data_IF_665543081850
#
_entry.id   IF_665543081850
#
_cell.length_a   1.000
_cell.length_b   1.000
_cell.length_c   1.000
_cell.angle_alpha   90.00
_cell.angle_beta   90.00
_cell.angle_gamma   90.00
#
_symmetry.space_group_name_H-M   'P 1'
#
loop_
_entity.id
_entity.type
_entity.pdbx_description
1 polymer ?
#
# COMPACT_ATOMS: atom_id res chain seq x y z
N UNK A 1 20.37 18.61 8.76
CA UNK A 1 19.28 18.14 8.69
C UNK A 1 19.25 18.61 6.70
N UNK A 2 20.00 18.87 6.35
CA UNK A 2 20.02 19.01 4.69
C UNK A 2 19.50 17.64 4.45
N UNK A 3 20.63 16.53 3.57
CA UNK A 3 20.29 15.05 3.55
C UNK A 3 18.67 14.40 3.89
N UNK A 4 18.18 14.81 4.93
CA UNK A 4 17.13 14.24 5.69
C UNK A 4 15.76 14.88 4.82
N UNK A 5 15.68 15.95 4.66
CA UNK A 5 14.86 17.28 3.94
C UNK A 5 14.56 16.94 2.68
N UNK A 6 15.93 16.58 1.94
CA UNK A 6 15.68 15.68 0.78
C UNK A 6 14.98 14.77 0.38
N UNK A 7 15.19 13.67 1.47
CA UNK A 7 14.71 12.35 1.10
C UNK A 7 13.21 12.21 1.36
N UNK A 8 12.73 13.55 2.37
CA UNK A 8 11.44 13.24 2.19
C UNK A 8 10.78 13.90 1.53
N UNK A 9 11.42 14.93 0.79
CA UNK A 9 11.05 15.18 -0.64
C UNK A 9 10.79 14.23 -1.97
N UNK A 10 11.92 14.05 -1.89
CA UNK A 10 12.23 12.53 -2.91
C UNK A 10 11.10 11.32 -2.95
N UNK A 11 10.75 11.30 -1.25
CA UNK A 11 9.79 10.20 -0.46
C UNK A 11 8.32 10.53 -1.13
N UNK A 12 8.11 11.64 -1.54
CA UNK A 12 6.80 12.52 -1.37
C UNK A 12 6.84 12.63 -2.49
N UNK A 13 7.51 12.85 -3.63
CA UNK A 13 7.38 13.10 -5.06
C UNK A 13 7.37 11.75 -6.07
N UNK A 14 8.17 10.70 -5.43
CA UNK A 14 8.49 9.77 -6.05
C UNK A 14 7.12 9.06 -5.56
N UNK A 15 6.34 9.01 -4.53
CA UNK A 15 5.29 8.03 -4.43
C UNK A 15 4.22 8.71 -4.95
N UNK A 16 3.83 10.32 -5.15
CA UNK A 16 3.21 11.20 -5.84
C UNK A 16 2.81 10.45 -7.30
N UNK A 17 3.87 10.88 -8.02
CA UNK A 17 4.26 10.16 -9.25
C UNK A 17 3.81 8.87 -9.40
N UNK A 18 3.94 7.67 -8.85
CA UNK A 18 3.54 6.65 -9.26
C UNK A 18 2.57 6.55 -9.02
N UNK A 19 1.70 7.11 -8.01
CA UNK A 19 0.60 6.58 -7.61
C UNK A 19 -0.48 7.46 -8.78
N UNK A 20 0.15 8.65 -8.99
CA UNK A 20 -0.71 9.54 -10.32
C UNK A 20 -1.39 8.45 -11.49
N UNK A 21 0.38 7.55 -11.87
CA UNK A 21 -0.17 6.61 -13.03
C UNK A 21 -0.80 5.43 -12.56
N UNK A 22 -1.56 5.10 -11.37
CA UNK A 22 -2.01 3.80 -10.90
C UNK A 22 -3.41 4.02 -11.04
N UNK A 23 -4.03 4.61 -10.20
CA UNK A 23 -5.77 4.58 -9.93
C UNK A 23 -6.17 5.91 -9.85
N UNK A 24 -7.17 6.26 -10.46
CA UNK A 24 -8.00 5.97 -11.30
C UNK A 24 -7.40 5.47 -13.13
N UNK A 25 -6.29 5.89 -13.31
CA UNK A 25 -5.45 6.28 -14.90
C UNK A 25 -5.20 4.71 -15.08
N UNK A 26 -4.83 4.07 -14.39
CA UNK A 26 -4.20 2.78 -14.67
C UNK A 26 -5.22 1.80 -15.54
N UNK A 27 -6.49 1.39 -14.33
CA UNK A 27 -7.75 0.65 -15.15
C UNK A 27 -8.64 1.19 -16.25
N UNK A 28 -8.77 2.35 -16.14
CA UNK A 28 -9.24 2.91 -17.18
C UNK A 28 -8.82 2.62 -18.29
N UNK A 29 -7.55 2.80 -18.39
CA UNK A 29 -6.73 2.96 -19.50
C UNK A 29 -6.63 1.38 -20.43
N UNK A 30 -6.47 0.61 -19.66
CA UNK A 30 -6.46 -1.27 -19.59
C UNK A 30 -7.83 -1.39 -20.20
N UNK A 31 -9.10 -0.79 -19.55
CA UNK A 31 -10.56 -1.03 -19.92
C UNK A 31 -10.32 0.15 -21.61
N UNK A 32 -9.78 0.90 -21.64
CA UNK A 32 -9.82 1.72 -22.90
C UNK A 32 -8.83 0.68 -24.39
N UNK A 33 -8.25 -0.07 -23.95
CA UNK A 33 -7.20 -1.06 -24.85
C UNK A 33 -7.88 -1.77 -25.15
N UNK A 34 -9.30 -2.48 -24.36
CA UNK A 34 -10.01 -3.39 -24.35
C UNK A 34 -9.55 -4.66 -23.53
N UNK A 35 -8.94 -4.78 -22.39
CA UNK A 35 -8.28 -5.69 -21.32
C UNK A 35 -9.77 -6.20 -20.95
N UNK A 36 -10.04 -7.59 -20.75
CA UNK A 36 -11.18 -8.28 -20.13
C UNK A 36 -10.46 -8.29 -18.47
N UNK A 37 -11.89 -7.80 -17.79
CA UNK A 37 -11.53 -7.92 -16.01
C UNK A 37 -10.57 -8.36 -15.34
N UNK A 38 -10.28 -9.72 -15.52
CA UNK A 38 -9.03 -10.95 -15.59
C UNK A 38 -7.65 -9.84 -15.61
N UNK A 39 -7.72 -9.83 -17.12
CA UNK A 39 -6.03 -8.95 -17.29
C UNK A 39 -5.81 -7.49 -16.98
N UNK A 40 -7.14 -6.70 -16.70
CA UNK A 40 -6.69 -5.68 -15.61
C UNK A 40 -6.78 -5.88 -14.57
N UNK A 41 -6.84 -7.29 -13.87
CA UNK A 41 -6.85 -7.23 -12.41
C UNK A 41 -5.40 -7.68 -11.92
N UNK A 42 -4.52 -8.29 -13.26
CA UNK A 42 -3.44 -8.79 -13.73
C UNK A 42 -2.33 -8.03 -13.77
N UNK A 43 -3.04 -6.28 -14.38
CA UNK A 43 -2.46 -5.24 -14.90
C UNK A 43 -2.26 -4.54 -13.71
N UNK A 44 -2.68 -4.17 -12.54
CA UNK A 44 -3.21 -3.39 -11.68
C UNK A 44 -2.10 -4.53 -10.37
N UNK A 45 -2.12 -5.41 -10.45
CA UNK A 45 -1.39 -6.09 -9.45
C UNK A 45 0.16 -6.47 -9.60
N UNK A 46 0.14 -5.99 -11.29
CA UNK A 46 1.54 -6.77 -11.44
C UNK A 46 2.81 -5.86 -11.05
N UNK A 47 2.46 -4.48 -10.66
CA UNK A 47 3.65 -4.02 -9.98
C UNK A 47 3.80 -4.05 -8.23
N UNK A 48 2.78 -4.91 -7.86
CA UNK A 48 3.01 -5.17 -6.60
C UNK A 48 3.81 -6.42 -6.49
N UNK A 49 3.37 -7.32 -7.61
CA UNK A 49 3.98 -8.42 -7.87
C UNK A 49 5.76 -8.51 -7.79
N UNK A 50 6.05 -7.38 -8.44
CA UNK A 50 7.16 -6.75 -9.01
C UNK A 50 8.25 -6.98 -7.32
N UNK A 51 6.99 -5.96 -6.62
CA UNK A 51 7.43 -5.70 -5.00
C UNK A 51 7.65 -6.56 -4.15
N UNK A 52 6.64 -7.57 -4.13
CA UNK A 52 7.11 -8.79 -3.15
C UNK A 52 8.29 -9.48 -3.49
N UNK A 53 8.67 -9.91 -4.63
CA UNK A 53 9.67 -10.40 -4.92
C UNK A 53 11.23 -9.28 -4.64
N UNK A 54 11.38 -8.33 -5.40
CA UNK A 54 12.21 -7.41 -5.74
C UNK A 54 12.65 -6.74 -4.15
N UNK A 55 11.97 -6.65 -3.46
CA UNK A 55 11.96 -5.47 -2.28
C UNK A 55 12.83 -6.29 -0.79
N UNK A 56 13.17 -7.48 -0.94
CA UNK A 56 13.98 -7.66 -0.13
C UNK A 56 15.38 -8.35 -0.96
N UNK A 57 15.62 -8.28 -1.73
CA UNK A 57 17.09 -8.26 -2.25
C UNK A 57 17.41 -7.14 -2.52
N UNK A 58 16.50 -5.82 -3.36
CA UNK A 58 17.12 -4.87 -3.47
C UNK A 58 17.44 -4.10 -1.92
N UNK A 59 16.73 -4.68 -0.86
CA UNK A 59 17.14 -3.91 0.20
C UNK A 59 18.89 -4.31 0.96
N UNK A 60 18.99 -5.73 0.85
CA UNK A 60 20.12 -6.85 1.17
C UNK A 60 21.36 -6.27 -0.01
N UNK A 61 21.11 -5.96 -1.32
CA UNK A 61 21.93 -5.48 -2.63
C UNK A 61 22.45 -3.90 -2.00
N UNK A 62 21.58 -3.02 -1.33
CA UNK A 62 21.71 -1.77 -1.07
C UNK A 62 22.90 -1.72 -0.24
N UNK A 63 23.07 -2.53 0.64
CA UNK A 63 23.99 -2.62 1.37
C UNK A 63 25.41 -2.98 0.90
N UNK A 64 25.51 -3.47 -0.19
CA UNK A 64 26.75 -4.13 -0.88
C UNK A 64 27.14 -2.99 -1.75
N UNK A 65 26.22 -2.66 -2.57
CA UNK A 65 26.39 -1.52 -4.05
C UNK A 65 26.14 -0.13 -3.39
N UNK A 66 25.90 0.25 -2.20
CA UNK A 66 25.44 1.54 -1.44
C UNK A 66 24.14 2.17 -1.85
N UNK A 67 23.55 2.32 -0.58
CA UNK A 67 22.55 3.34 -0.65
C UNK A 67 21.99 4.43 -1.63
N UNK A 68 22.98 5.18 -2.17
CA UNK A 68 22.29 6.60 -3.20
C UNK A 68 22.34 5.66 -4.30
N UNK A 69 23.26 4.66 -4.80
CA UNK A 69 23.21 4.18 -6.01
C UNK A 69 22.25 2.93 -6.31
N UNK A 70 21.80 2.57 -5.40
CA UNK A 70 20.29 1.57 -5.37
C UNK A 70 19.36 2.61 -6.21
N UNK A 71 18.88 3.60 -4.91
CA UNK A 71 18.00 4.43 -5.17
C UNK A 71 18.23 5.44 -5.97
N UNK A 72 19.42 5.61 -6.99
CA UNK A 72 19.54 6.07 -8.39
C UNK A 72 18.70 5.05 -8.88
N UNK A 73 19.48 4.05 -9.06
CA UNK A 73 18.47 2.65 -9.83
C UNK A 73 16.88 2.51 -9.93
N UNK A 74 16.41 2.90 -8.61
CA UNK A 74 15.29 3.12 -8.31
C UNK A 74 14.02 4.03 -9.16
N UNK A 75 14.79 5.09 -8.80
CA UNK A 75 14.30 6.48 -9.53
C UNK A 75 14.17 6.06 -10.97
N UNK A 76 15.05 5.96 -11.78
CA UNK A 76 15.35 5.74 -13.07
C UNK A 76 13.72 4.90 -13.65
N UNK A 77 13.74 3.70 -12.91
CA UNK A 77 12.91 3.18 -13.09
C UNK A 77 10.85 3.98 -12.35
N UNK A 78 11.38 5.20 -11.88
CA UNK A 78 9.87 6.17 -11.65
C UNK A 78 9.85 7.23 -12.64
N UNK A 79 11.34 7.00 -13.36
CA UNK A 79 11.32 8.31 -14.11
C UNK A 79 11.58 7.83 -15.97
N UNK A 80 11.53 6.49 -16.55
CA UNK A 80 11.68 6.46 -17.48
C UNK A 80 10.33 5.55 -18.12
N UNK A 81 9.95 4.70 -17.16
CA UNK A 81 8.83 3.90 -18.01
C UNK A 81 7.29 4.57 -17.82
N UNK A 82 7.03 5.53 -17.53
CA UNK A 82 5.76 6.16 -17.72
C UNK A 82 5.95 7.19 -18.97
N UNK A 83 7.15 7.48 -19.46
CA UNK A 83 7.24 7.90 -20.76
C UNK A 83 7.01 6.64 -22.22
N UNK A 84 7.34 5.27 -21.63
CA UNK A 84 6.80 4.54 -22.77
C UNK A 84 5.17 3.95 -22.64
N UNK A 85 4.26 4.44 -21.75
CA UNK A 85 2.83 4.36 -22.07
C UNK A 85 2.32 4.86 -23.06
N UNK A 86 2.95 6.11 -23.27
CA UNK A 86 2.38 6.59 -24.81
C UNK A 86 2.03 5.26 -26.28
N UNK A 87 3.41 5.03 -25.69
CA UNK A 87 3.12 3.64 -27.79
C UNK A 87 2.99 2.07 -26.90
N UNK A 88 2.13 2.64 -25.95
CA UNK A 88 1.31 1.03 -25.55
C UNK A 88 -0.34 1.10 -26.28
N UNK A 89 -0.46 0.46 -26.85
CA UNK A 89 -2.18 0.21 -27.75
C UNK A 89 -2.68 -1.19 -27.73
N UNK A 90 -2.25 -2.07 -26.94
CA UNK A 90 -2.63 -3.62 -26.33
C UNK A 90 -2.29 -3.63 -25.32
N UNK A 91 -3.09 -4.32 -24.22
CA UNK A 91 -3.16 -4.77 -23.03
C UNK A 91 -1.81 -5.94 -22.51
N UNK A 92 -1.37 -6.69 -23.24
CA UNK A 92 -0.65 -7.34 -23.08
C UNK A 92 1.11 -6.43 -22.96
N UNK A 93 1.75 -5.72 -23.69
CA UNK A 93 2.75 -4.49 -23.49
C UNK A 93 2.32 -3.84 -22.09
N UNK A 94 1.24 -3.60 -22.40
CA UNK A 94 1.22 -2.94 -20.73
C UNK A 94 1.03 -3.36 -19.52
N UNK A 95 1.20 -4.85 -19.47
CA UNK A 95 1.25 -5.87 -18.23
C UNK A 95 2.51 -6.18 -18.00
N UNK A 96 3.55 -5.88 -19.59
CA UNK A 96 5.39 -6.39 -19.37
C UNK A 96 5.36 -4.40 -18.48
N UNK A 97 5.23 -3.77 -19.26
CA UNK A 97 5.59 -2.67 -18.30
C UNK A 97 5.00 -1.90 -17.36
N UNK A 98 4.27 -2.62 -16.41
CA UNK A 98 3.61 -2.56 -15.27
C UNK A 98 4.52 -3.27 -14.30
N UNK A 99 4.75 -4.71 -14.71
CA UNK A 99 6.26 -5.10 -14.33
C UNK A 99 7.06 -4.76 -14.24
N UNK A 100 7.69 -3.78 -15.16
CA UNK A 100 9.02 -2.97 -14.84
C UNK A 100 8.85 -1.61 -14.01
N UNK A 101 7.46 -1.11 -13.93
CA UNK A 101 7.33 0.06 -13.38
C UNK A 101 7.47 -0.12 -11.75
N UNK A 102 7.12 -1.40 -12.20
CA UNK A 102 7.28 -2.14 -10.07
C UNK A 102 8.55 -1.71 -8.97
N UNK A 103 9.51 -1.83 -9.98
CA UNK A 103 10.82 -2.39 -9.61
C UNK A 103 11.05 -0.78 -9.06
N UNK A 104 10.39 0.73 -9.37
CA UNK A 104 10.34 1.61 -8.89
C UNK A 104 10.22 2.37 -7.28
N UNK A 105 9.00 1.51 -6.84
CA UNK A 105 8.70 0.92 -5.46
C UNK A 105 9.70 0.10 -4.73
N UNK A 106 9.90 -1.16 -5.47
CA UNK A 106 10.23 -2.44 -5.08
C UNK A 106 12.00 -1.95 -4.63
N UNK A 107 12.56 -1.16 -5.72
CA UNK A 107 13.94 -1.00 -4.74
C UNK A 107 14.49 0.63 -4.28
N UNK A 108 13.35 1.85 -4.56
CA UNK A 108 13.48 2.83 -3.60
C UNK A 108 13.21 2.82 -2.54
N UNK A 109 12.01 2.27 -2.15
CA UNK A 109 11.46 2.58 -1.00
C UNK A 109 11.89 1.82 0.14
N UNK A 110 12.30 0.26 0.29
CA UNK A 110 13.53 -0.22 1.30
C UNK A 110 14.72 0.73 1.44
N UNK A 111 15.10 0.87 0.65
CA UNK A 111 16.78 1.53 0.12
C UNK A 111 16.87 3.16 0.75
N UNK A 112 15.66 3.89 0.41
CA UNK A 112 15.61 5.20 1.11
C UNK A 112 14.91 4.96 2.28
N UNK A 113 13.94 4.33 3.28
CA UNK A 113 13.79 3.75 4.48
C UNK A 113 14.85 4.07 5.29
N UNK A 114 16.47 2.62 5.18
CA UNK A 114 17.43 2.07 5.31
C UNK A 114 18.29 3.71 5.49
N UNK A 115 17.98 4.21 4.23
CA UNK A 115 19.31 5.34 4.06
C UNK A 115 18.75 6.24 5.06
N UNK A 116 17.43 6.55 5.60
CA UNK A 116 16.99 7.07 6.25
C UNK A 116 17.37 6.79 8.18
N UNK A 117 17.61 5.82 8.37
CA UNK A 117 17.97 5.27 9.45
C UNK A 117 18.86 5.21 9.65
N UNK A 118 19.86 5.11 8.82
CA UNK A 118 21.63 5.61 8.62
C UNK A 118 21.89 6.81 8.78
N UNK A 119 20.80 7.57 8.72
CA UNK A 119 20.97 9.41 8.93
C UNK A 119 21.00 9.44 10.52
N UNK A 120 20.52 8.92 11.54
CA UNK A 120 20.25 9.37 12.56
C UNK A 120 20.32 7.69 13.48
N UNK A 121 21.29 7.76 14.34
CA UNK A 121 21.24 6.54 15.60
C UNK A 121 20.36 6.88 16.71
N UNK A 122 19.96 7.97 17.16
CA UNK A 122 19.36 8.88 18.21
C UNK A 122 17.68 8.56 18.17
N UNK A 123 17.21 9.16 17.00
CA UNK A 123 15.72 9.79 16.81
C UNK A 123 15.10 8.78 15.20
N UNK A 124 15.95 7.21 15.19
CA UNK A 124 15.72 6.58 14.06
C UNK A 124 14.28 6.67 13.92
N UNK A 125 13.14 6.47 14.79
CA UNK A 125 11.99 5.81 14.56
C UNK A 125 11.33 7.26 14.30
N UNK A 126 11.76 8.43 15.01
CA UNK A 126 10.54 9.85 14.51
C UNK A 126 11.32 10.09 12.98
N UNK A 127 12.65 9.87 12.36
CA UNK A 127 12.84 10.03 11.46
C UNK A 127 12.17 9.07 10.05
N UNK A 128 12.06 8.43 10.43
CA UNK A 128 10.94 7.08 9.85
C UNK A 128 9.88 7.22 9.76
N UNK A 129 9.41 8.12 10.51
CA UNK A 129 8.25 8.36 10.69
C UNK A 129 7.65 9.34 10.15
N UNK A 130 8.47 10.39 10.59
CA UNK A 130 8.35 11.60 8.76
C UNK A 130 8.66 11.06 7.68
N UNK A 131 9.66 9.99 7.37
CA UNK A 131 9.42 9.68 6.11
C UNK A 131 8.20 8.93 5.34
N UNK A 132 7.77 7.98 6.44
CA UNK A 132 6.54 7.38 5.99
C UNK A 132 5.23 8.20 5.90
N UNK A 133 5.39 9.31 6.93
CA UNK A 133 3.75 10.50 6.94
C UNK A 133 4.46 11.34 5.03
N UNK A 134 5.32 11.46 5.00
CA UNK A 134 5.79 12.19 3.91
C UNK A 134 5.83 11.42 2.45
N UNK A 135 5.77 10.29 2.49
CA UNK A 135 5.47 8.96 1.28
C UNK A 135 4.10 8.75 1.33
N UNK A 136 3.15 8.85 2.52
CA UNK A 136 2.02 8.52 2.59
C UNK A 136 1.43 9.74 2.00
N UNK A 137 1.28 11.09 2.23
CA UNK A 137 0.88 12.08 1.68
C UNK A 137 0.70 12.13 0.02
N UNK A 138 2.25 11.97 -0.43
CA UNK A 138 2.69 11.79 -1.52
C UNK A 138 1.42 10.41 -2.51
N UNK A 139 1.28 9.48 -1.94
CA UNK A 139 0.96 8.18 -2.49
C UNK A 139 -0.76 8.50 -1.83
N UNK A 140 -0.99 9.55 -1.20
CA UNK A 140 -2.70 9.90 -1.08
C UNK A 140 -3.11 11.38 -2.04
N UNK A 141 -2.18 11.85 -2.23
CA UNK A 141 -2.50 12.98 -3.44
C UNK A 141 -2.59 12.78 -5.04
N UNK A 142 -1.77 11.29 -5.14
CA UNK A 142 -1.31 10.86 -6.32
C UNK A 142 -2.46 10.43 -7.34
N UNK A 143 -3.04 9.36 -6.64
CA UNK A 143 -4.33 9.34 -7.01
C UNK A 143 -5.36 10.48 -7.79
N UNK A 144 -5.52 11.48 -6.94
CA UNK A 144 -6.49 12.51 -7.09
C UNK A 144 -6.15 13.49 -8.02
N UNK A 145 -4.18 13.77 -8.49
CA UNK A 145 -3.96 15.00 -9.02
C UNK A 145 -4.05 13.56 -10.73
N UNK A 146 -2.96 12.75 -10.12
CA UNK A 146 -3.69 11.69 -11.50
C UNK A 146 -4.85 11.44 -12.29
N UNK A 147 -6.15 11.41 -11.72
CA UNK A 147 -7.83 11.63 -12.23
C UNK A 147 -7.75 12.91 -12.63
N UNK A 148 -8.05 13.84 -11.42
CA UNK A 148 -7.79 15.50 -12.50
C UNK A 148 -7.62 15.43 -13.51
N UNK A 149 -6.19 15.41 -13.70
CA UNK A 149 -5.43 15.49 -14.75
C UNK A 149 -5.79 14.59 -15.92
N UNK A 150 -6.20 13.73 -15.92
CA UNK A 150 -6.62 12.65 -16.82
C UNK A 150 -8.36 13.34 -17.48
N UNK A 151 -9.16 13.51 -16.41
CA UNK A 151 -10.66 14.51 -16.42
C UNK A 151 -10.63 15.67 -17.29
N UNK A 152 -9.31 16.60 -17.31
CA UNK A 152 -8.70 17.59 -17.85
C UNK A 152 -8.13 17.72 -18.90
N UNK A 153 -7.33 16.96 -19.56
CA UNK A 153 -7.37 16.32 -20.67
C UNK A 153 -7.85 15.15 -21.39
N UNK A 154 -8.28 14.22 -20.53
CA UNK A 154 -8.97 13.49 -21.81
C UNK A 154 -7.78 12.14 -22.30
N UNK A 155 -6.57 12.77 -21.94
CA UNK A 155 -5.68 11.61 -22.80
C UNK A 155 -4.59 11.01 -21.84
N UNK A 156 -4.55 9.80 -22.35
CA UNK A 156 -3.63 9.15 -21.19
C UNK A 156 -2.15 8.99 -21.45
N UNK A 157 -1.97 9.45 -22.58
CA UNK A 157 -0.15 10.02 -23.36
C UNK A 157 -0.04 10.94 -22.53
N UNK A 158 -0.81 12.09 -22.21
CA UNK A 158 -0.58 13.57 -21.83
C UNK A 158 -0.31 12.99 -20.25
N UNK A 159 -1.23 12.53 -19.41
CA UNK A 159 -1.50 12.18 -18.11
C UNK A 159 -0.22 11.26 -17.55
N UNK A 160 0.34 10.18 -18.16
CA UNK A 160 1.51 9.58 -18.22
C UNK A 160 3.06 10.36 -17.96
N UNK A 161 3.20 11.34 -19.67
CA UNK A 161 4.17 12.44 -19.98
C UNK A 161 4.08 13.09 -18.80
N UNK A 162 3.21 13.40 -18.12
CA UNK A 162 3.17 13.92 -16.70
C UNK A 162 3.73 13.57 -15.31
N UNK A 163 3.13 12.21 -15.09
CA UNK A 163 3.70 11.28 -14.32
C UNK A 163 5.35 11.18 -14.75
N UNK A 164 5.94 11.02 -15.85
CA UNK A 164 7.01 10.98 -15.85
C UNK A 164 7.97 12.68 -15.37
N UNK A 165 7.90 13.60 -16.24
CA UNK A 165 8.39 14.60 -15.76
C UNK A 165 8.46 14.35 -13.91
N UNK A 166 7.33 14.39 -13.51
CA UNK A 166 7.39 14.63 -11.64
C UNK A 166 8.47 13.21 -11.76
N UNK A 167 8.32 12.04 -12.31
CA UNK A 167 9.24 10.80 -11.57
C UNK A 167 10.76 11.25 -12.20
N UNK A 168 11.16 12.45 -12.73
CA UNK A 168 12.38 12.84 -12.77
C UNK A 168 13.02 13.36 -11.38
N UNK A 169 12.04 13.97 -10.84
CA UNK A 169 12.40 15.01 -9.40
C UNK A 169 13.17 14.36 -8.95
N UNK A 170 12.43 13.31 -8.02
CA UNK A 170 13.20 12.17 -7.11
C UNK A 170 14.63 11.63 -7.81
N UNK A 171 14.90 11.93 -8.93
CA UNK A 171 16.10 10.89 -9.40
C UNK A 171 17.46 12.75 -9.41
N UNK A 172 16.94 13.74 -9.84
CA UNK A 172 17.76 14.89 -9.75
C UNK A 172 18.02 15.24 -8.08
N UNK A 173 16.49 14.62 -7.45
CA UNK A 173 17.15 15.69 -5.74
C UNK A 173 17.92 14.31 -5.02
N UNK A 174 17.93 12.86 -5.56
CA UNK A 174 18.66 11.46 -5.02
C UNK A 174 20.32 12.46 -5.58
N UNK A 175 20.52 12.64 -7.19
CA UNK A 175 21.82 12.57 -7.70
C UNK A 175 22.23 13.88 -6.71
N UNK A 176 21.94 14.91 -5.68
CA UNK A 176 22.72 15.61 -4.97
C UNK A 176 22.74 14.92 -3.45
N UNK A 177 22.42 13.93 -3.33
CA UNK A 177 22.67 13.20 -1.90
C UNK A 177 24.03 13.43 -2.53
N UNK A 178 24.94 13.13 -0.44
CA UNK A 178 26.06 12.75 -0.62
C UNK A 178 26.36 11.47 -0.89
N UNK A 179 27.90 10.62 -1.70
CA UNK A 179 28.14 9.47 -1.28
C UNK A 179 28.08 8.92 -0.13
N UNK A 180 27.62 7.25 -0.77
CA UNK A 180 27.84 6.48 0.39
C UNK A 180 29.43 6.21 1.64
N UNK A 181 30.27 6.85 1.09
CA UNK A 181 31.40 6.77 1.73
C UNK A 181 31.95 7.08 3.47
N UNK A 182 31.08 7.46 4.04
CA UNK A 182 30.74 7.62 5.04
C UNK A 182 29.95 6.53 5.62
N UNK A 183 29.22 5.73 5.43
CA UNK A 183 28.10 5.07 6.10
C UNK A 183 28.79 3.18 6.06
N UNK A 184 29.92 3.04 6.01
CA UNK A 184 30.45 1.76 6.01
C UNK A 184 30.82 1.01 7.35
N UNK A 185 30.85 1.95 8.06
CA UNK A 185 31.59 1.60 9.39
C UNK A 185 30.60 0.96 10.56
N UNK A 186 29.87 -0.30 9.82
CA UNK A 186 29.38 -0.72 10.92
C UNK A 186 30.56 -2.61 10.46
N UNK A 187 31.16 -2.81 11.40
CA UNK A 187 32.03 -4.19 11.77
C UNK A 187 30.91 -5.61 11.66
N UNK A 188 30.01 -5.61 11.04
CA UNK A 188 28.91 -6.94 11.25
C UNK A 188 29.31 -7.64 10.00
N UNK A 189 29.52 -8.74 9.90
CA UNK A 189 29.87 -9.59 8.46
C UNK A 189 28.51 -9.43 7.98
N UNK A 190 28.26 -9.27 6.25
CA UNK A 190 27.00 -10.11 5.82
C UNK A 190 26.11 -11.04 5.97
N UNK A 191 27.16 -11.59 6.17
CA UNK A 191 26.89 -13.23 6.60
C UNK A 191 26.17 -13.45 7.97
N UNK A 192 26.68 -12.35 9.39
CA UNK A 192 25.74 -11.97 10.46
C UNK A 192 24.36 -11.48 10.52
N UNK A 193 24.59 -10.38 9.59
CA UNK A 193 23.49 -9.69 9.13
C UNK A 193 22.34 -10.73 8.40
N UNK A 194 22.43 -11.58 7.42
CA UNK A 194 21.37 -12.30 7.03
C UNK A 194 20.89 -13.25 7.44
N UNK A 195 21.91 -14.08 9.12
CA UNK A 195 21.26 -15.06 9.56
C UNK A 195 20.54 -14.56 10.67
N UNK A 196 20.86 -13.74 11.07
CA UNK A 196 20.27 -12.92 12.05
C UNK A 196 18.55 -12.38 11.46
N UNK A 197 18.69 -11.88 10.36
CA UNK A 197 17.15 -11.38 9.53
C UNK A 197 16.56 -12.97 9.36
N UNK A 198 17.08 -13.63 9.11
CA UNK A 198 16.83 -15.44 8.55
C UNK A 198 16.21 -15.68 10.13
N UNK A 199 16.36 -15.45 10.96
CA UNK A 199 16.52 -16.21 12.35
C UNK A 199 14.99 -15.30 12.68
N UNK A 200 15.40 -14.04 12.36
CA UNK A 200 13.54 -13.09 12.90
C UNK A 200 12.83 -13.51 12.26
N UNK A 201 13.01 -13.84 10.71
CA UNK A 201 11.60 -13.98 10.23
C UNK A 201 11.24 -15.11 10.27
N UNK A 202 12.22 -16.69 10.51
CA UNK A 202 11.52 -17.80 11.34
C UNK A 202 10.57 -17.80 12.25
N UNK A 203 11.49 -16.75 13.70
CA UNK A 203 10.97 -16.46 14.77
C UNK A 203 9.13 -15.81 14.48
N UNK A 204 9.04 -14.89 14.17
CA UNK A 204 7.73 -14.08 13.53
C UNK A 204 7.00 -15.58 12.63
N UNK A 205 7.71 -15.58 11.39
CA UNK A 205 6.45 -16.40 10.97
C UNK A 205 5.99 -17.49 11.87
N UNK A 206 6.42 -18.22 12.77
CA UNK A 206 5.89 -19.11 14.14
C UNK A 206 4.86 -18.37 15.30
N UNK A 207 4.94 -17.05 14.82
CA UNK A 207 4.06 -16.36 16.20
C UNK A 207 2.70 -16.31 15.34
N UNK A 208 1.87 -17.20 15.80
CA UNK A 208 0.57 -17.56 15.19
C UNK A 208 -0.17 -16.22 15.21
N UNK A 209 -0.30 -15.39 16.04
CA UNK A 209 -0.74 -14.19 16.91
C UNK A 209 -0.79 -13.10 16.20
N UNK A 210 0.63 -13.25 15.34
CA UNK A 210 1.37 -12.14 14.52
C UNK A 210 1.09 -12.97 12.81
N UNK A 211 0.63 -13.44 12.36
CA UNK A 211 0.50 -14.67 11.43
C UNK A 211 -1.32 -14.07 11.07
N UNK A 212 -2.12 -14.10 12.17
CA UNK A 212 -3.54 -13.76 11.94
C UNK A 212 -3.67 -12.54 11.94
N UNK A 213 -3.19 -11.57 12.62
CA UNK A 213 -2.95 -10.41 12.45
C UNK A 213 -2.41 -9.61 11.07
N UNK A 214 -1.42 -10.27 10.68
CA UNK A 214 -1.24 -9.66 9.50
C UNK A 214 -1.84 -10.31 8.34
N UNK A 215 -2.74 -11.13 8.46
CA UNK A 215 -3.29 -11.65 7.23
C UNK A 215 -4.89 -10.88 7.19
N UNK A 216 -5.39 -10.95 8.68
CA UNK A 216 -6.38 -9.45 8.80
C UNK A 216 -6.28 -8.42 7.98
N UNK A 217 -4.88 -7.32 7.85
CA UNK A 217 -4.83 -6.47 7.15
C UNK A 217 -4.46 -6.72 5.36
N UNK A 218 -3.99 -8.14 5.50
CA UNK A 218 -3.95 -8.59 3.66
C UNK A 218 -5.40 -9.17 3.22
N UNK A 219 -6.22 -9.29 4.48
CA UNK A 219 -7.65 -9.82 3.81
C UNK A 219 -8.14 -8.15 3.82
N UNK A 220 -8.09 -6.95 4.36
CA UNK A 220 -8.62 -5.80 4.56
C UNK A 220 -8.13 -4.92 2.73
N UNK A 221 -6.50 -5.24 2.46
CA UNK A 221 -5.77 -4.90 1.16
C UNK A 221 -6.26 -5.45 0.11
N UNK A 222 -7.55 -7.00 -0.03
CA UNK A 222 -7.46 -7.68 -0.64
C UNK A 222 -9.07 -6.61 -1.02
N UNK A 223 -9.95 -5.97 -0.31
CA UNK A 223 -10.78 -5.60 -0.48
C UNK A 223 -10.78 -3.79 -1.25
N UNK A 224 -9.49 -3.44 -0.63
CA UNK A 224 -8.93 -1.96 -0.89
C UNK A 224 -8.77 -1.71 -2.07
N UNK A 225 -7.65 -2.89 -2.19
CA UNK A 225 -7.02 -3.16 -3.80
C UNK A 225 -8.18 -3.16 -4.58
N UNK A 226 -9.38 -4.08 -4.45
CA UNK A 226 -10.32 -4.44 -5.46
C UNK A 226 -11.35 -3.04 -5.85
N UNK A 227 -11.22 -2.28 -5.18
CA UNK A 227 -11.68 -1.10 -4.62
C UNK A 227 -10.97 -0.12 -5.41
N UNK A 228 -9.71 0.05 -5.77
CA UNK A 228 -8.61 0.81 -6.92
C UNK A 228 -8.63 0.57 -7.57
N UNK A 229 -9.42 -1.05 -8.07
CA UNK A 229 -8.86 -1.22 -8.90
C UNK A 229 -10.25 -1.34 -9.94
N UNK A 230 -11.23 -1.81 -9.58
CA UNK A 230 -12.80 -2.04 -10.21
C UNK A 230 -13.76 -0.60 -9.95
N UNK A 231 -13.81 0.26 -8.99
CA UNK A 231 -14.51 0.89 -8.54
C UNK A 231 -14.31 1.95 -10.23
N UNK A 232 -13.73 2.38 -10.55
CA UNK A 232 -13.17 3.52 -11.77
C UNK A 232 -14.00 3.09 -12.76
N UNK A 233 -13.85 1.58 -13.13
CA UNK A 233 -14.25 0.66 -14.08
C UNK A 233 -16.19 0.66 -13.54
N UNK A 234 -16.37 0.18 -12.96
CA UNK A 234 -17.82 0.50 -12.53
C UNK A 234 -18.63 1.67 -12.61
N UNK A 235 -17.97 2.59 -12.21
CA UNK A 235 -18.13 4.07 -11.98
C UNK A 235 -18.21 4.87 -13.45
N UNK A 236 -17.31 4.33 -14.45
CA UNK A 236 -17.41 4.59 -15.78
C UNK A 236 -18.26 3.97 -16.62
N UNK A 237 -18.83 2.58 -16.22
CA UNK A 237 -20.40 1.84 -16.65
C UNK A 237 -21.51 2.69 -16.53
N UNK A 238 -21.30 3.27 -15.48
CA UNK A 238 -22.79 3.94 -14.86
C UNK A 238 -23.15 5.05 -15.45
N UNK A 239 -21.41 5.36 -16.37
CA UNK A 239 -21.93 7.26 -16.81
C UNK A 239 -21.07 8.25 -15.95
N UNK A 240 -20.60 7.87 -14.90
CA UNK A 240 -20.12 8.80 -14.19
C UNK A 240 -18.81 9.27 -14.80
N UNK A 241 -18.50 10.64 -15.04
CA UNK A 241 -17.49 11.24 -15.89
C UNK A 241 -16.07 11.24 -14.95
N UNK A 242 -14.82 11.14 -16.01
CA UNK A 242 -13.51 10.81 -14.98
C UNK A 242 -13.35 11.44 -13.89
N UNK A 243 -13.80 12.82 -13.81
CA UNK A 243 -14.02 14.18 -12.95
C UNK A 243 -14.92 13.64 -11.29
N UNK A 244 -15.93 12.72 -11.81
CA UNK A 244 -16.78 12.33 -11.14
C UNK A 244 -16.22 11.09 -10.31
N UNK A 245 -15.59 10.23 -10.70
CA UNK A 245 -14.53 8.65 -10.30
C UNK A 245 -13.51 9.33 -9.52
N UNK A 246 -12.74 10.33 -9.88
CA UNK A 246 -11.74 10.89 -9.19
C UNK A 246 -12.62 11.47 -7.69
N UNK A 247 -13.37 12.21 -7.90
CA UNK A 247 -13.75 13.01 -6.34
C UNK A 247 -14.29 12.11 -5.51
N UNK A 248 -14.70 10.81 -5.57
CA UNK A 248 -15.67 9.46 -5.23
C UNK A 248 -14.38 9.05 -4.55
N UNK A 249 -13.18 8.81 -4.95
CA UNK A 249 -11.83 7.95 -5.03
C UNK A 249 -11.65 8.98 -3.59
N UNK A 250 -11.50 10.18 -4.09
CA UNK A 250 -10.85 11.32 -3.25
C UNK A 250 -11.09 11.73 -2.07
N UNK A 251 -12.86 11.09 -1.98
CA UNK A 251 -13.17 10.81 -1.17
C UNK A 251 -13.39 9.86 0.37
N UNK A 252 -12.72 8.76 -0.66
CA UNK A 252 -11.97 7.80 0.29
C UNK A 252 -10.80 7.98 0.65
N UNK A 253 -10.00 8.56 0.04
CA UNK A 253 -8.46 8.69 0.16
C UNK A 253 -8.25 9.70 1.36
N UNK A 254 -8.83 11.06 1.09
CA UNK A 254 -9.09 12.26 2.13
C UNK A 254 -9.84 11.44 3.46
N UNK A 255 -10.32 11.09 3.34
CA UNK A 255 -11.42 9.99 4.70
C UNK A 255 -10.38 8.92 5.58
N UNK A 256 -9.89 8.56 4.63
CA UNK A 256 -8.81 7.41 5.24
C UNK A 256 -7.48 8.42 5.93
N UNK A 257 -6.77 9.37 5.20
CA UNK A 257 -5.53 10.17 5.96
C UNK A 257 -6.22 10.74 6.48
N UNK A 258 -7.55 11.60 7.01
CA UNK A 258 -7.42 12.11 7.69
C UNK A 258 -7.84 11.93 9.22
N UNK A 259 -8.31 10.38 9.25
CA UNK A 259 -8.48 9.83 10.39
C UNK A 259 -7.58 8.76 10.75
N UNK A 260 -6.66 7.84 10.32
CA UNK A 260 -5.44 7.49 10.35
C UNK A 260 -5.33 8.25 11.73
N UNK A 261 -4.51 9.02 11.88
CA UNK A 261 -4.06 9.50 13.53
C UNK A 261 -5.07 9.34 14.90
N UNK A 262 -6.07 9.84 14.47
CA UNK A 262 -7.55 9.78 15.29
C UNK A 262 -7.56 8.51 15.70
N UNK A 263 -7.47 6.93 15.11
CA UNK A 263 -7.65 5.85 14.75
C UNK A 263 -6.65 5.01 15.77
N UNK A 264 -5.79 5.74 15.56
CA UNK A 264 -4.53 5.25 15.97
C UNK A 264 -4.36 5.50 17.57
N UNK A 265 -4.64 6.49 17.99
CA UNK A 265 -5.33 7.12 19.37
C UNK A 265 -6.29 6.68 19.90
N UNK A 266 -7.30 6.33 19.29
CA UNK A 266 -8.78 6.20 20.13
C UNK A 266 -8.47 4.28 20.57
N UNK A 267 -7.06 4.04 19.26
CA UNK A 267 -7.15 2.35 19.43
C UNK A 267 -5.80 2.19 20.65
N UNK A 268 -5.27 2.86 20.81
CA UNK A 268 -4.10 3.08 22.25
C UNK A 268 -5.28 2.81 23.47
N UNK A 269 -6.40 3.81 23.47
CA UNK A 269 -7.82 3.89 24.69
C UNK A 269 -8.68 2.70 25.40
N UNK A 270 -8.68 2.22 23.73
CA UNK A 270 -10.24 0.94 23.76
C UNK A 270 -10.00 -0.26 23.36
N UNK A 271 -8.39 -0.06 23.15
CA UNK A 271 -7.97 -1.69 22.49
C UNK A 271 -7.63 -2.01 20.83
N UNK A 272 -6.48 -2.56 20.73
CA UNK A 272 -6.84 -3.03 19.20
C UNK A 272 -7.55 -4.11 18.85
N UNK A 273 -7.92 -5.10 19.15
CA UNK A 273 -8.68 -5.55 18.97
C UNK A 273 -10.47 -5.45 18.55
N UNK A 274 -10.95 -4.26 19.72
CA UNK A 274 -12.36 -3.83 18.54
C UNK A 274 -12.18 -2.54 17.82
N UNK A 275 -11.52 -2.36 18.26
CA UNK A 275 -10.70 -1.25 16.76
C UNK A 275 -10.56 -2.26 15.77
N UNK A 276 -10.15 -2.82 15.41
CA UNK A 276 -9.61 -3.84 14.12
C UNK A 276 -11.15 -4.08 13.65
N UNK A 277 -11.94 -5.04 14.67
CA UNK A 277 -13.31 -5.11 14.31
C UNK A 277 -14.31 -4.44 14.08
N UNK A 278 -14.00 -3.40 14.56
CA UNK A 278 -14.89 -1.89 14.01
C UNK A 278 -14.84 -1.80 12.42
N UNK A 279 -13.68 -1.52 12.13
CA UNK A 279 -13.00 -0.73 10.79
C UNK A 279 -13.23 -2.02 9.82
N UNK A 280 -12.95 -3.26 10.75
CA UNK A 280 -13.52 -4.72 8.91
C UNK A 280 -15.18 -4.47 8.85
N UNK A 281 -15.98 -4.51 10.15
CA UNK A 281 -17.31 -4.61 10.30
C UNK A 281 -17.51 -3.23 8.99
N UNK A 282 -17.19 -2.10 9.09
CA UNK A 282 -17.32 -1.05 8.47
C UNK A 282 -17.06 -1.34 7.08
N UNK A 283 -15.94 -2.13 6.66
CA UNK A 283 -15.34 -2.19 5.32
C UNK A 283 -16.64 -3.25 4.63
N UNK A 284 -16.68 -4.24 5.42
CA UNK A 284 -17.91 -5.63 4.96
C UNK A 284 -19.02 -5.10 4.59
N UNK A 285 -19.63 -4.15 6.12
CA UNK A 285 -20.89 -3.27 5.25
C UNK A 285 -20.90 -2.21 3.86
N UNK A 286 -19.83 -1.55 3.81
CA UNK A 286 -20.00 -0.73 2.44
C UNK A 286 -19.08 -0.97 1.22
N UNK A 287 -18.39 -2.09 1.12
CA UNK A 287 -17.77 -2.89 0.03
C UNK A 287 -18.89 -3.10 -0.96
N UNK A 288 -19.72 -3.97 -0.22
CA UNK A 288 -20.67 -5.20 -1.31
C UNK A 288 -21.97 -3.85 -1.98
N UNK A 289 -22.45 -2.52 -1.02
CA UNK A 289 -23.16 -1.35 -1.85
C UNK A 289 -22.76 -0.87 -2.63
N UNK A 290 -21.10 -0.59 -2.78
CA UNK A 290 -20.67 0.36 -3.80
C UNK A 290 -20.96 -0.21 -5.19
N UNK A 291 -20.97 -1.00 -5.38
CA UNK A 291 -21.27 -1.63 -6.42
C UNK A 291 -22.95 -2.06 -7.40
N UNK A 292 -24.06 -1.49 -6.11
CA UNK A 292 -25.45 -1.06 -6.25
C UNK A 292 -25.43 0.23 -6.13
N UNK A 293 -25.12 0.93 -6.44
CA UNK A 293 -25.50 2.37 -6.41
C UNK A 293 -25.32 2.82 -8.03
N UNK A 294 -25.77 3.87 -8.05
CA UNK A 294 -25.61 4.75 -9.61
C UNK A 294 -25.81 5.90 -8.94
N UNK A 295 -26.33 6.87 -7.85
CA UNK A 295 -26.21 7.83 -7.87
C UNK A 295 -24.69 8.49 -7.26
N UNK A 296 -24.27 9.60 -7.92
CA UNK A 296 -22.86 10.34 -6.92
C UNK A 296 -23.14 10.24 -5.98
N UNK A 297 -24.16 10.95 -5.21
CA UNK A 297 -24.26 11.56 -4.30
C UNK A 297 -24.27 10.57 -2.90
N UNK A 298 -24.80 9.11 -3.29
CA UNK A 298 -24.61 7.98 -2.62
C UNK A 298 -23.25 7.43 -2.81
N UNK A 299 -22.82 7.17 -4.00
CA UNK A 299 -21.56 6.62 -4.10
C UNK A 299 -20.39 7.26 -2.91
N UNK A 300 -20.07 8.53 -2.77
CA UNK A 300 -19.57 9.56 -1.94
C UNK A 300 -19.73 9.27 -0.87
N UNK A 301 -20.40 9.68 -0.29
CA UNK A 301 -20.71 9.10 1.28
C UNK A 301 -20.27 7.68 1.80
N UNK A 302 -20.60 6.87 0.80
CA UNK A 302 -20.47 5.27 0.91
C UNK A 302 -19.08 4.95 1.05
N UNK A 303 -18.73 5.70 -0.13
CA UNK A 303 -16.76 5.41 -0.51
C UNK A 303 -15.94 6.11 0.98
N UNK A 304 -16.21 6.96 1.55
CA UNK A 304 -15.81 7.71 2.53
C UNK A 304 -15.80 6.86 3.34
N UNK A 305 -16.99 6.21 3.84
CA UNK A 305 -17.26 5.26 4.96
C UNK A 305 -16.48 3.96 4.76
N UNK A 306 -16.40 3.41 3.79
CA UNK A 306 -15.21 2.69 3.44
C UNK A 306 -13.86 2.96 4.00
N UNK A 307 -13.60 3.69 3.20
CA UNK A 307 -12.29 4.94 3.58
C UNK A 307 -11.79 5.06 5.34
N UNK A 308 -13.07 5.45 6.35
CA UNK A 308 -12.71 5.47 7.71
C UNK A 308 -12.91 3.64 7.79
N UNK A 309 -13.70 2.94 7.68
CA UNK A 309 -13.10 1.13 8.01
C UNK A 309 -11.87 1.37 7.56
N UNK A 310 -10.81 1.42 6.68
CA UNK A 310 -9.61 1.13 6.18
C UNK A 310 -8.57 2.22 6.97
N UNK A 311 -8.87 3.49 7.51
CA UNK A 311 -8.06 3.97 8.39
C UNK A 311 -8.84 3.84 10.05
N UNK A 312 -9.53 2.55 10.28
CA UNK A 312 -9.21 2.52 11.40
C UNK A 312 -8.50 1.11 11.59
N UNK A 313 -8.49 0.20 10.81
CA UNK A 313 -8.09 -1.12 10.90
C UNK A 313 -6.17 -0.69 10.93
N UNK A 314 -6.27 -0.19 9.61
CA UNK A 314 -4.20 -0.12 9.43
C UNK A 314 -3.76 -0.23 10.70
N UNK A 315 -4.03 1.20 11.26
CA UNK A 315 -2.88 1.97 12.15
C UNK A 315 -3.23 0.89 13.33
N UNK A 316 -4.28 0.27 13.72
CA UNK A 316 -4.33 -0.71 14.86
C UNK A 316 -4.12 -1.84 14.93
N UNK A 317 -3.79 -2.64 13.43
CA UNK A 317 -3.16 -4.03 12.74
C UNK A 317 -1.49 -3.53 13.20
N UNK A 318 -1.14 -2.37 12.70
CA UNK A 318 0.31 -2.06 12.64
C UNK A 318 0.98 -2.15 14.40
N UNK A 319 0.20 -1.65 14.86
CA UNK A 319 0.27 -1.36 16.37
C UNK A 319 0.37 -3.22 17.15
N UNK A 320 -1.07 -3.32 16.65
CA UNK A 320 -1.11 -4.54 17.36
C UNK A 320 0.02 -5.86 17.12
N UNK A 321 0.74 -5.80 15.78
CA UNK A 321 1.94 -6.68 15.69
C UNK A 321 2.52 -6.09 16.45
N UNK A 322 3.08 -4.84 16.37
CA UNK A 322 4.16 -4.26 16.72
C UNK A 322 3.95 -4.71 18.51
N UNK A 323 3.08 -4.63 19.19
CA UNK A 323 2.76 -5.46 20.90
C UNK A 323 3.12 -6.68 21.00
N UNK A 324 2.83 -7.50 19.81
CA UNK A 324 2.99 -8.92 19.83
C UNK A 324 4.68 -9.44 19.65
N UNK A 325 4.99 -8.61 19.19
CA UNK A 325 6.83 -8.57 18.78
C UNK A 325 7.57 -8.13 20.14
N UNK A 326 8.70 -9.23 20.40
CA UNK A 326 9.87 -9.10 21.15
C UNK A 326 10.64 -8.02 20.55
N UNK A 327 11.43 -7.41 22.00
CA UNK A 327 12.16 -6.60 21.66
C UNK A 327 13.42 -6.43 20.52
N UNK A 328 13.93 -6.02 19.89
CA UNK A 328 14.98 -6.20 18.52
C UNK A 328 14.30 -7.05 17.42
N UNK A 329 13.10 -7.26 17.68
CA UNK A 329 12.59 -8.60 16.26
C UNK A 329 11.87 -7.05 15.36
N UNK A 330 11.31 -6.07 15.64
CA UNK A 330 10.33 -5.48 15.36
C UNK A 330 10.43 -5.05 13.76
N UNK A 331 12.31 -4.90 13.19
CA UNK A 331 11.98 -4.88 12.01
C UNK A 331 11.94 -6.57 10.86
N UNK A 332 11.74 -7.43 11.26
CA UNK A 332 11.85 -8.64 11.18
C UNK A 332 10.02 -8.63 10.56
N UNK A 333 9.40 -8.31 12.07
CA UNK A 333 7.91 -8.43 12.15
C UNK A 333 7.17 -7.38 11.08
N UNK A 334 7.96 -6.18 11.20
CA UNK A 334 7.11 -4.98 9.76
C UNK A 334 7.87 -5.66 8.47
N UNK A 335 8.57 -6.48 8.27
CA UNK A 335 9.16 -7.17 7.03
C UNK A 335 8.01 -8.18 6.81
N UNK A 336 8.15 -9.29 7.24
CA UNK A 336 6.62 -10.42 7.35
C UNK A 336 5.36 -9.39 6.85
N UNK A 337 4.90 -8.87 7.99
CA UNK A 337 3.76 -8.03 7.71
C UNK A 337 3.68 -7.79 6.58
N UNK A 338 4.26 -6.55 5.99
CA UNK A 338 4.83 -6.02 4.46
C UNK A 338 4.48 -6.85 3.65
N UNK A 339 4.65 -8.00 3.68
CA UNK A 339 4.68 -9.22 3.16
C UNK A 339 3.82 -9.60 2.51
N UNK A 340 3.05 -9.96 3.85
CA UNK A 340 1.76 -10.54 3.38
C UNK A 340 0.78 -9.14 3.28
N UNK A 341 0.92 -8.15 3.43
CA UNK A 341 -0.10 -7.11 3.46
C UNK A 341 0.27 -7.20 1.71
N UNK A 342 1.45 -6.73 0.88
CA UNK A 342 1.46 -6.62 -0.29
C UNK A 342 1.02 -7.35 -1.20
N UNK A 343 0.81 -9.16 -0.28
CA UNK A 343 0.20 -10.19 -1.37
C UNK A 343 -1.12 -10.28 -1.38
N UNK A 344 -1.86 -9.55 -0.13
CA UNK A 344 -3.78 -9.19 -0.34
C UNK A 344 -3.68 -7.78 -1.26
N UNK A 345 -2.71 -6.94 -1.28
CA UNK A 345 -3.07 -5.74 -2.29
C UNK A 345 -2.65 -6.14 -3.75
N UNK A 346 -2.00 -7.43 -3.85
CA UNK A 346 -1.93 -7.96 -5.24
C UNK A 346 -3.09 -9.17 -6.02
N UNK A 347 -3.28 -9.97 -4.47
CA UNK A 347 -4.36 -10.97 -4.92
C UNK A 347 -5.84 -10.62 -4.92
N UNK A 348 -6.04 -8.92 -4.60
CA UNK A 348 -6.93 -8.19 -4.73
C UNK A 348 -7.79 -7.76 -6.19
N UNK A 349 -7.23 -7.30 -6.84
CA UNK A 349 -7.27 -6.90 -8.15
C UNK A 349 -7.28 -8.63 -9.07
N UNK A 350 -6.49 -9.68 -8.51
CA UNK A 350 -6.39 -10.57 -9.76
C UNK A 350 -8.05 -11.34 -9.43
N UNK A 351 -8.14 -11.51 -8.19
CA UNK A 351 -9.34 -12.26 -7.65
C UNK A 351 -10.30 -11.81 -7.72
N UNK A 352 -11.03 -10.37 -7.83
CA UNK A 352 -12.07 -9.64 -8.24
C UNK A 352 -11.94 -9.31 -9.98
N UNK A 353 -10.88 -9.55 -10.64
CA UNK A 353 -10.94 -9.58 -11.92
C UNK A 353 -11.88 -10.68 -12.64
N UNK A 354 -11.49 -12.15 -11.83
CA UNK A 354 -12.03 -13.50 -12.34
C UNK A 354 -13.22 -13.39 -11.80
N UNK A 355 -13.87 -12.93 -10.32
CA UNK A 355 -15.50 -12.97 -10.10
C UNK A 355 -16.11 -11.91 -10.80
N UNK A 356 -15.49 -10.74 -11.43
CA UNK A 356 -16.13 -9.72 -12.10
C UNK A 356 -16.28 -10.61 -13.34
N UNK A 357 -15.06 -11.16 -14.43
CA UNK A 357 -15.83 -11.49 -15.29
C UNK A 357 -16.77 -12.85 -15.58
N UNK A 358 -16.81 -13.57 -14.47
CA UNK A 358 -17.84 -14.66 -14.18
C UNK A 358 -18.80 -14.32 -13.53
N UNK A 359 -19.04 -13.16 -12.70
CA UNK A 359 -20.25 -12.69 -12.07
C UNK A 359 -21.05 -11.34 -12.24
N UNK A 360 -20.36 -10.67 -12.35
CA UNK A 360 -20.47 -9.05 -12.55
C UNK A 360 -19.51 -8.47 -11.12
N UNK A 361 -20.02 -7.34 -11.03
CA UNK A 361 -19.40 -6.05 -9.92
C UNK A 361 -20.12 -6.53 -8.78
N UNK A 362 -21.66 -6.34 -8.35
CA UNK A 362 -22.29 -6.70 -7.09
C UNK A 362 -21.78 -8.19 -6.58
N UNK A 363 -21.94 -9.42 -6.97
CA UNK A 363 -21.66 -9.97 -6.28
C UNK A 363 -20.45 -10.86 -6.34
N UNK A 364 -19.33 -9.96 -6.96
CA UNK A 364 -17.86 -10.23 -7.21
C UNK A 364 -17.87 -9.38 -5.88
N UNK A 365 -17.78 -7.92 -5.45
CA UNK A 365 -17.97 -7.35 -4.18
C UNK A 365 -18.59 -7.63 -2.80
N UNK A 366 -19.21 -8.44 -3.19
CA UNK A 366 -20.35 -9.54 -2.14
C UNK A 366 -19.09 -10.77 -1.53
N UNK A 367 -19.03 -11.59 -2.42
CA UNK A 367 -17.90 -12.62 -2.00
C UNK A 367 -16.97 -12.10 -1.75
N UNK A 368 -16.20 -10.83 -1.76
CA UNK A 368 -14.98 -10.38 -1.12
C UNK A 368 -15.36 -9.95 0.26
N UNK A 369 -16.39 -9.11 0.43
CA UNK A 369 -17.04 -8.67 1.52
C UNK A 369 -16.94 -9.90 2.28
N UNK A 370 -17.43 -10.84 1.94
CA UNK A 370 -17.88 -12.25 3.23
C UNK A 370 -16.57 -13.05 2.70
N UNK A 371 -15.44 -13.29 2.22
CA UNK A 371 -14.26 -13.49 2.82
C UNK A 371 -13.82 -12.25 3.32
N UNK A 372 -13.58 -11.22 3.80
CA UNK A 372 -13.38 -10.17 4.95
C UNK A 372 -13.80 -10.77 6.00
N UNK A 373 -15.52 -10.97 6.16
CA UNK A 373 -16.32 -11.49 7.72
C UNK A 373 -15.59 -12.42 8.02
N UNK A 374 -15.31 -13.39 7.19
CA UNK A 374 -15.02 -14.73 7.98
C UNK A 374 -13.60 -14.64 8.63
N UNK A 375 -12.72 -13.54 7.85
CA UNK A 375 -11.51 -13.65 8.51
C UNK A 375 -11.75 -12.55 9.37
N UNK A 376 -12.47 -11.77 9.97
CA UNK A 376 -12.79 -10.71 11.06
C UNK A 376 -13.29 -11.87 11.67
N UNK A 377 -14.08 -12.79 11.68
CA UNK A 377 -14.56 -13.65 12.54
C UNK A 377 -13.60 -14.48 13.29
N UNK A 378 -12.99 -15.02 12.21
CA UNK A 378 -11.34 -15.54 12.42
C UNK A 378 -10.58 -15.52 13.81
N UNK A 379 -10.11 -13.68 13.19
CA UNK A 379 -9.65 -12.81 14.06
C UNK A 379 -10.31 -12.98 15.33
N UNK A 380 -11.42 -12.27 15.59
CA UNK A 380 -12.51 -12.33 16.84
C UNK A 380 -11.96 -13.39 17.97
N UNK A 381 -11.88 -14.89 17.17
CA UNK A 381 -12.13 -16.14 18.10
C UNK A 381 -10.19 -16.41 18.08
N UNK A 382 -9.59 -16.31 17.55
CA UNK A 382 -8.14 -16.97 17.57
C UNK A 382 -7.23 -15.97 18.24
N UNK A 383 -7.24 -14.73 18.40
CA UNK A 383 -6.42 -13.54 18.50
C UNK A 383 -7.35 -12.86 20.18
N UNK A 384 -6.13 -13.06 21.01
CA UNK A 384 -6.46 -11.79 22.03
C UNK A 384 -6.23 -10.59 22.46
N UNK A 385 -7.08 -10.03 22.89
CA UNK A 385 -6.21 -8.42 22.95
C UNK A 385 -5.00 -8.60 23.83
N UNK A 386 -4.03 -8.55 23.66
CA UNK A 386 -2.78 -8.27 24.79
C UNK A 386 -3.14 -7.36 26.04
N UNK A 387 -4.07 -6.14 26.37
CA UNK A 387 -4.05 -5.27 26.94
C UNK A 387 -5.45 -5.50 27.83
N UNK A 388 -6.07 -6.33 27.54
CA UNK A 388 -7.10 -6.94 28.14
C UNK A 388 -6.74 -8.01 29.43
N UNK A 389 -6.49 -7.45 30.64
CA UNK A 389 -6.15 -8.77 31.60
C UNK A 389 -7.01 -10.28 32.01
N UNK A 390 -5.33 -10.60 32.66
CA UNK A 390 -6.26 -12.03 32.46
C UNK A 390 -7.03 -12.03 33.63
N UNK A 391 -8.15 -12.26 33.08
CA UNK A 391 -8.78 -12.44 34.71
C UNK A 391 -8.56 -14.01 35.02
N UNK A 392 -7.71 -13.80 36.25
CA UNK A 392 -7.78 -15.50 36.63
C UNK A 392 -8.49 -16.31 36.98
N UNK A 393 -8.46 -17.44 36.39
CA UNK A 393 -9.57 -18.19 36.62
C UNK A 393 -9.45 -18.71 38.23
N UNK A 394 -10.61 -17.50 39.03
CA UNK A 394 -10.96 -18.44 40.47
C UNK A 394 -11.60 -16.94 41.11
N UNK A 395 -11.38 -16.09 40.62
CA UNK A 395 -12.45 -15.29 41.49
C UNK A 395 -14.28 -15.52 40.98
N UNK A 396 -14.92 -16.32 41.75
CA UNK A 396 -16.19 -16.54 41.50
C UNK A 396 -16.27 -16.04 42.76
N UNK A 397 -17.11 -15.03 42.69
CA UNK A 397 -17.91 -13.78 44.52
C UNK A 397 -18.33 -15.34 45.15
N UNK A 398 -17.66 -14.90 46.28
CA UNK A 398 -18.22 -15.58 47.73
C UNK A 398 -18.96 -14.33 47.98
#
# INVERSE_FOLDING_TARGET
>A
MAPFMTLLAAGFLARLGYQMARSPVLPLFAQDLGAAPELIGLIVAASTITGVVVKLPAGALSDILGRKRMMILGCLFFAAPPFLYQFIHSPGPLLALRFLHGFATAIFSPVAAAFVADLSQTRRGEKLGWFASASDLGATAGPVLGGLLLAYTGSYPTTYLAVGVIGLLPLLIVLRLPADEKLRSSGSTLRARSREFWTGIREVISSRAVLIASTVEATLYVGYATFLAFFPLYANGIGLSKAQITLVMGAQLATTMAAKPLSGRLSDRVGRKPMILAGLFLCVATLPVIPTLSSLWLLFPVSALFGLGVAIVTPSTTALVADLVKAGRMGSAMGVFGTIWDSGEAGGPILAGFLIASLSYPPAFGLIAAFMAAMAVLFLVAVRDPRLPISAPGERAT
#
